data_IF_869728022742
#
_entry.id   IF_869728022742
#
_cell.length_a   1.000
_cell.length_b   1.000
_cell.length_c   1.000
_cell.angle_alpha   90.00
_cell.angle_beta   90.00
_cell.angle_gamma   90.00
#
_symmetry.space_group_name_H-M   'P 1'
#
loop_
_entity.id
_entity.type
_entity.pdbx_description
1 polymer ?
#
# COMPACT_ATOMS: atom_id res chain seq x y z
N UNK A 1 20.42 -19.73 10.49
CA UNK A 1 21.39 -18.79 10.85
C UNK A 1 21.86 -18.65 9.15
N UNK A 2 21.98 -17.73 8.81
CA UNK A 2 22.94 -17.45 7.29
C UNK A 2 24.05 -16.85 7.28
N UNK A 3 25.01 -16.95 6.33
CA UNK A 3 26.47 -16.48 6.62
C UNK A 3 26.42 -15.19 5.82
N UNK A 4 27.27 -14.35 6.24
CA UNK A 4 27.43 -13.23 5.68
C UNK A 4 28.09 -12.80 5.42
N UNK A 5 29.11 -12.65 4.06
CA UNK A 5 30.07 -11.91 3.98
C UNK A 5 30.39 -10.66 4.32
N UNK A 6 31.79 -10.54 4.98
CA UNK A 6 32.43 -9.49 5.53
C UNK A 6 33.93 -9.09 4.64
N UNK A 7 33.92 -7.74 4.07
CA UNK A 7 34.85 -7.19 3.44
C UNK A 7 35.52 -5.99 4.11
N UNK A 8 36.86 -5.88 3.95
CA UNK A 8 37.83 -4.68 4.68
C UNK A 8 38.46 -4.76 3.27
N UNK A 9 38.82 -3.28 2.83
CA UNK A 9 40.44 -2.68 1.75
C UNK A 9 40.95 -1.78 2.97
N UNK A 10 41.99 -2.34 2.91
CA UNK A 10 43.05 -2.33 3.63
C UNK A 10 44.31 -1.19 2.35
N UNK A 11 44.44 0.08 2.68
CA UNK A 11 45.86 0.89 1.82
C UNK A 11 46.60 1.27 3.14
N UNK A 12 47.67 1.77 2.65
CA UNK A 12 48.78 2.82 3.14
C UNK A 12 49.32 3.79 2.45
N UNK A 13 48.88 4.93 2.31
CA UNK A 13 48.95 5.77 1.51
C UNK A 13 48.63 5.95 0.51
N UNK A 14 47.08 5.69 0.07
CA UNK A 14 46.36 5.21 -1.08
C UNK A 14 47.30 3.68 -2.03
N UNK A 15 47.98 3.34 -1.45
CA UNK A 15 48.69 2.14 -2.26
C UNK A 15 47.82 0.37 -1.47
N UNK A 16 46.87 -0.28 -1.93
CA UNK A 16 46.69 -1.52 -1.65
C UNK A 16 47.64 -2.09 -1.11
N UNK A 17 47.20 -2.73 0.64
CA UNK A 17 48.15 -3.82 1.24
C UNK A 17 48.26 -5.14 1.06
N UNK A 18 48.81 -6.58 0.32
CA UNK A 18 48.79 -7.39 0.25
C UNK A 18 49.71 -8.08 0.82
N UNK A 19 49.09 -9.25 1.46
CA UNK A 19 49.90 -10.18 2.01
C UNK A 19 49.88 -9.77 3.73
N UNK A 20 49.06 -9.22 4.31
CA UNK A 20 48.70 -9.07 5.50
C UNK A 20 47.66 -9.73 6.45
N UNK A 21 47.82 -10.57 7.48
CA UNK A 21 47.34 -11.10 8.41
C UNK A 21 46.12 -10.68 9.14
N UNK A 22 45.05 -10.19 8.50
CA UNK A 22 43.94 -9.16 9.57
C UNK A 22 43.16 -9.97 10.43
N UNK A 23 42.90 -9.30 11.64
CA UNK A 23 41.47 -10.04 12.20
C UNK A 23 40.69 -9.71 12.12
N UNK A 24 39.51 -10.15 12.34
CA UNK A 24 37.75 -9.48 12.83
C UNK A 24 37.76 -9.46 14.09
N UNK A 25 36.96 -8.91 14.88
CA UNK A 25 36.16 -8.86 15.70
C UNK A 25 34.48 -8.37 15.99
N UNK A 26 33.78 -9.03 15.97
CA UNK A 26 32.47 -8.90 15.59
C UNK A 26 31.84 -8.71 17.06
N UNK A 27 31.05 -7.65 17.72
CA UNK A 27 30.17 -7.34 18.97
C UNK A 27 28.86 -7.32 18.19
N UNK A 28 27.92 -8.37 18.80
CA UNK A 28 26.36 -8.48 18.94
C UNK A 28 26.00 -7.21 19.81
N UNK A 29 25.28 -6.11 19.21
CA UNK A 29 24.78 -5.01 20.38
C UNK A 29 23.50 -5.31 20.43
N UNK A 30 23.16 -5.27 21.93
CA UNK A 30 21.71 -5.39 22.36
C UNK A 30 21.20 -4.30 22.21
N UNK A 31 19.46 -4.12 21.70
CA UNK A 31 18.73 -3.20 21.27
C UNK A 31 18.39 -2.71 22.17
N UNK A 32 18.18 -3.20 23.80
CA UNK A 32 17.44 -2.72 24.86
C UNK A 32 18.65 -1.99 25.67
N UNK A 33 19.38 -3.06 26.03
CA UNK A 33 20.66 -2.68 26.88
C UNK A 33 21.91 -2.52 26.37
N UNK A 34 22.20 -0.93 26.04
CA UNK A 34 23.51 -0.83 25.65
C UNK A 34 24.72 -1.21 26.27
N UNK A 35 24.99 -1.54 27.46
CA UNK A 35 25.59 -1.87 27.70
C UNK A 35 26.14 -3.38 28.15
N UNK A 36 25.57 -4.03 27.35
CA UNK A 36 25.18 -5.89 27.25
C UNK A 36 25.91 -6.04 26.23
N UNK A 37 26.83 -5.94 25.36
CA UNK A 37 26.86 -5.81 24.01
C UNK A 37 27.91 -7.34 24.25
N UNK A 38 27.74 -8.36 23.37
CA UNK A 38 28.75 -9.87 23.45
C UNK A 38 29.41 -9.77 22.26
N UNK A 39 30.57 -10.30 22.63
CA UNK A 39 31.45 -10.03 21.81
C UNK A 39 31.73 -11.48 21.03
N UNK A 40 30.86 -11.73 19.92
CA UNK A 40 30.44 -13.11 19.14
C UNK A 40 31.38 -13.97 18.07
N UNK A 41 32.78 -13.01 17.65
CA UNK A 41 33.49 -13.45 17.27
C UNK A 41 35.07 -12.71 17.61
N UNK A 42 36.12 -13.54 17.96
CA UNK A 42 37.44 -12.86 18.51
C UNK A 42 38.47 -13.10 17.78
N UNK A 43 38.87 -12.24 17.38
CA UNK A 43 40.33 -12.11 16.61
C UNK A 43 40.37 -13.32 15.46
N UNK A 44 39.32 -13.26 14.81
CA UNK A 44 38.96 -14.11 13.51
C UNK A 44 39.71 -13.76 12.43
N UNK A 45 40.81 -14.95 11.90
CA UNK A 45 41.76 -14.69 10.55
C UNK A 45 40.45 -14.43 9.36
N UNK A 46 41.03 -13.45 8.79
CA UNK A 46 40.74 -13.22 7.34
C UNK A 46 41.32 -14.07 6.00
N UNK A 47 40.49 -13.64 5.02
CA UNK A 47 41.35 -14.67 4.01
C UNK A 47 41.58 -13.13 3.13
N UNK A 48 42.82 -13.30 2.31
CA UNK A 48 43.31 -12.43 1.19
C UNK A 48 42.42 -12.63 0.30
N UNK A 49 41.57 -12.14 -0.69
CA UNK A 49 41.28 -11.71 -1.93
C UNK A 49 42.49 -11.45 -3.06
N UNK A 50 42.76 -10.33 -2.69
CA UNK A 50 43.74 -9.43 -3.61
C UNK A 50 43.42 -7.93 -3.69
N UNK A 51 44.77 -7.40 -3.88
CA UNK A 51 44.19 -6.10 -4.01
C UNK A 51 44.45 -5.42 -3.05
N UNK A 52 44.53 -5.73 -1.73
CA UNK A 52 44.33 -5.16 -0.77
C UNK A 52 43.01 -5.43 -0.31
N UNK A 53 41.97 -6.25 -0.85
CA UNK A 53 40.82 -6.92 -0.06
C UNK A 53 40.88 -7.53 0.98
N UNK A 54 40.28 -7.99 1.76
CA UNK A 54 40.10 -9.02 2.29
C UNK A 54 38.46 -9.62 2.86
N UNK A 55 38.32 -10.80 3.39
CA UNK A 55 37.18 -11.60 3.48
C UNK A 55 36.85 -12.02 4.70
N UNK A 56 35.76 -11.80 5.34
CA UNK A 56 35.48 -12.80 6.58
C UNK A 56 34.16 -13.51 6.28
N UNK A 57 33.66 -15.00 6.19
CA UNK A 57 32.42 -15.60 6.25
C UNK A 57 31.81 -15.56 7.68
N UNK A 58 30.63 -14.66 8.22
CA UNK A 58 30.62 -14.47 9.27
C UNK A 58 28.80 -15.66 9.19
N UNK A 59 29.44 -17.08 9.58
CA UNK A 59 28.20 -18.39 9.67
C UNK A 59 27.16 -18.19 10.42
N UNK A 60 27.76 -17.56 11.48
CA UNK A 60 26.50 -17.25 12.60
C UNK A 60 25.97 -16.02 12.38
N UNK A 61 25.90 -15.40 11.35
CA UNK A 61 25.25 -13.91 11.11
C UNK A 61 23.62 -14.91 11.61
N UNK A 62 23.00 -13.89 12.36
CA UNK A 62 21.28 -13.54 12.56
C UNK A 62 21.09 -11.99 11.63
N UNK A 63 20.17 -12.36 10.56
CA UNK A 63 19.55 -10.75 10.19
C UNK A 63 18.90 -9.92 10.90
N UNK A 64 18.61 -10.52 12.09
CA UNK A 64 17.39 -9.81 13.45
C UNK A 64 18.04 -8.92 14.34
N UNK A 65 19.47 -9.24 13.84
CA UNK A 65 20.62 -8.32 15.28
C UNK A 65 21.26 -7.82 14.79
N UNK A 66 21.92 -6.74 15.17
CA UNK A 66 22.65 -5.58 15.39
C UNK A 66 23.94 -6.07 15.71
N UNK A 67 24.85 -5.88 14.88
CA UNK A 67 26.68 -6.15 14.89
C UNK A 67 27.61 -5.05 14.53
N UNK A 68 28.38 -4.58 14.92
CA UNK A 68 29.52 -4.00 14.73
C UNK A 68 30.86 -5.04 14.90
N UNK A 69 31.38 -4.42 13.84
CA UNK A 69 33.23 -5.10 13.67
C UNK A 69 33.69 -4.22 13.17
N UNK A 70 35.17 -4.58 14.06
CA UNK A 70 36.17 -4.09 13.98
C UNK A 70 37.40 -4.95 12.93
N UNK A 71 38.14 -4.37 11.87
CA UNK A 71 39.34 -5.31 11.39
C UNK A 71 40.54 -4.97 12.02
N UNK A 72 41.90 -5.15 12.32
CA UNK A 72 42.75 -5.07 12.17
C UNK A 72 43.96 -5.42 11.53
N UNK A 73 44.23 -4.79 10.60
CA UNK A 73 45.25 -5.19 9.80
C UNK A 73 46.99 -5.40 10.15
N UNK A 74 46.60 -5.63 11.53
CA UNK A 74 47.94 -5.80 12.24
C UNK A 74 49.61 -5.03 11.88
N UNK A 75 50.37 -5.21 12.73
CA UNK A 75 51.50 -4.25 12.89
C UNK A 75 52.09 -3.01 11.84
N UNK A 76 52.04 -4.24 10.71
CA UNK A 76 52.82 -3.45 9.51
C UNK A 76 51.96 -2.40 9.03
N UNK A 77 50.69 -1.70 8.97
CA UNK A 77 50.01 -0.29 9.20
C UNK A 77 50.55 0.35 10.06
N UNK A 78 50.47 1.51 10.02
CA UNK A 78 50.49 2.41 10.80
C UNK A 78 49.21 3.27 11.40
N UNK A 79 49.36 3.66 12.66
CA UNK A 79 47.52 3.88 13.15
C UNK A 79 46.56 4.17 12.42
N UNK A 80 46.14 4.93 12.15
CA UNK A 80 45.11 5.21 10.84
C UNK A 80 44.48 4.65 9.68
N UNK A 81 45.57 3.37 9.15
CA UNK A 81 45.22 2.50 8.36
C UNK A 81 45.16 1.52 8.89
N UNK A 82 45.43 0.76 9.97
CA UNK A 82 45.94 -0.27 10.51
C UNK A 82 43.85 -0.56 10.89
N UNK A 83 43.35 0.27 11.52
CA UNK A 83 41.72 -0.48 11.99
C UNK A 83 40.63 0.07 10.99
N UNK A 84 40.03 -0.62 10.69
CA UNK A 84 39.05 -0.53 9.85
C UNK A 84 37.44 -0.99 10.71
N UNK A 85 36.37 0.01 10.86
CA UNK A 85 35.25 -0.49 11.17
C UNK A 85 33.98 -0.46 10.79
N UNK A 86 33.01 -1.17 10.35
CA UNK A 86 31.47 -1.35 9.93
C UNK A 86 30.89 -2.05 10.66
N UNK A 87 29.74 -2.09 10.31
CA UNK A 87 28.35 -2.54 10.83
C UNK A 87 27.43 -3.10 9.54
N UNK A 88 26.55 -4.03 10.48
CA UNK A 88 25.54 -4.26 9.68
C UNK A 88 24.08 -3.65 9.60
N UNK A 89 23.83 -2.40 9.53
CA UNK A 89 22.80 -1.65 9.35
C UNK A 89 22.21 -2.11 8.25
N UNK A 90 21.19 -2.07 8.38
CA UNK A 90 20.42 -3.29 7.20
C UNK A 90 19.73 -1.56 6.62
N UNK A 91 19.53 -0.75 6.02
CA UNK A 91 19.04 0.27 5.30
C UNK A 91 17.82 -0.52 4.63
N UNK A 92 17.67 -1.70 3.69
CA UNK A 92 16.58 -2.75 2.85
C UNK A 92 15.83 -2.67 3.85
N UNK A 93 15.87 -3.37 5.30
CA UNK A 93 14.91 -3.25 6.06
C UNK A 93 13.81 -2.09 6.25
N UNK A 94 14.58 -0.96 6.45
CA UNK A 94 14.18 0.59 6.84
C UNK A 94 13.31 0.85 5.19
N UNK A 95 13.95 0.92 3.81
CA UNK A 95 13.27 1.02 2.93
C UNK A 95 11.92 0.67 2.86
N UNK A 96 11.76 -0.89 2.97
CA UNK A 96 10.71 -1.40 2.34
C UNK A 96 9.51 -1.30 3.51
N UNK A 97 10.36 -0.88 4.80
CA UNK A 97 9.40 -0.49 5.76
C UNK A 97 8.09 0.73 5.41
N UNK A 98 9.31 1.49 5.58
CA UNK A 98 9.40 3.36 4.90
C UNK A 98 8.17 3.10 3.92
N UNK A 99 8.64 2.93 2.96
CA UNK A 99 7.57 2.69 1.54
C UNK A 99 6.36 2.05 1.48
N UNK A 100 6.43 0.69 1.72
CA UNK A 100 5.28 -0.66 1.78
C UNK A 100 4.21 -0.61 3.09
N UNK A 101 5.05 -0.11 4.03
CA UNK A 101 4.22 -0.03 5.32
C UNK A 101 3.85 1.39 6.06
N UNK A 102 3.88 2.39 5.32
CA UNK A 102 4.20 3.83 5.95
C UNK A 102 2.51 4.30 6.47
N UNK A 103 2.33 4.85 6.97
CA UNK A 103 0.92 5.39 7.43
C UNK A 103 0.04 6.31 6.26
N UNK A 104 -1.23 5.58 5.87
CA UNK A 104 -1.74 6.71 5.44
C UNK A 104 -1.96 8.29 5.43
N UNK A 105 -1.34 8.30 6.45
CA UNK A 105 -1.98 9.66 7.36
C UNK A 105 -0.40 10.29 6.32
N UNK A 106 0.32 10.22 6.36
CA UNK A 106 1.38 11.09 5.78
C UNK A 106 1.37 11.17 4.33
N UNK A 107 0.63 10.50 3.81
CA UNK A 107 -0.22 10.99 2.35
C UNK A 107 -1.21 12.04 2.51
N UNK A 108 -1.33 12.55 3.46
CA UNK A 108 -2.44 13.94 3.09
C UNK A 108 -1.69 15.35 2.79
N UNK A 109 -0.66 15.53 2.59
CA UNK A 109 -0.04 16.37 2.36
C UNK A 109 -0.32 16.77 1.08
N UNK A 110 -0.85 18.34 0.38
CA UNK A 110 -1.06 18.43 -1.01
C UNK A 110 0.49 18.48 -1.69
N UNK A 111 -0.07 18.21 -3.06
CA UNK A 111 0.96 18.35 -4.29
C UNK A 111 1.88 16.82 -3.59
N UNK A 112 1.73 15.99 -3.13
CA UNK A 112 2.98 14.94 -3.15
C UNK A 112 1.74 13.62 -3.73
N UNK A 113 2.27 12.62 -4.69
CA UNK A 113 1.85 11.73 -4.80
C UNK A 113 0.71 10.68 -4.50
N UNK A 114 0.95 10.90 -2.75
CA UNK A 114 0.12 10.09 -2.04
C UNK A 114 -1.46 10.66 -1.96
N UNK A 115 -1.05 12.26 -1.89
CA UNK A 115 -2.33 13.16 -1.80
C UNK A 115 -3.66 12.65 -3.12
N UNK A 116 -2.75 12.84 -4.45
CA UNK A 116 -3.24 12.71 -6.05
C UNK A 116 -3.56 11.13 -5.99
N UNK A 117 -2.97 9.89 -4.69
CA UNK A 117 -3.47 8.40 -5.29
C UNK A 117 -4.78 8.33 -4.18
N UNK A 118 -4.49 9.14 -2.79
CA UNK A 118 -5.85 9.24 -2.22
C UNK A 118 -7.15 9.98 -2.67
N UNK A 119 -6.81 10.89 -3.59
CA UNK A 119 -7.82 11.66 -4.17
C UNK A 119 -8.34 10.51 -4.97
N UNK A 120 -7.78 10.30 -6.03
CA UNK A 120 -8.35 9.42 -6.96
C UNK A 120 -9.39 8.20 -6.94
N UNK A 121 -8.58 7.60 -5.91
CA UNK A 121 -9.37 6.52 -4.69
C UNK A 121 -11.01 7.10 -4.61
N UNK A 122 -11.03 8.14 -3.80
CA UNK A 122 -11.71 9.12 -3.41
C UNK A 122 -12.87 9.14 -4.79
N UNK A 123 -12.29 10.08 -6.07
CA UNK A 123 -13.42 10.39 -7.09
C UNK A 123 -14.00 9.31 -7.52
N UNK A 124 -13.11 8.00 -7.74
CA UNK A 124 -13.48 6.50 -7.86
C UNK A 124 -14.53 6.11 -7.36
N UNK A 125 -14.72 6.09 -6.16
CA UNK A 125 -15.53 5.55 -5.41
C UNK A 125 -17.20 6.65 -4.94
N UNK A 126 -16.89 8.11 -5.44
CA UNK A 126 -17.50 8.85 -5.91
C UNK A 126 -18.41 8.48 -7.54
N UNK A 127 -17.67 8.08 -8.52
CA UNK A 127 -17.89 7.90 -9.92
C UNK A 127 -18.82 6.57 -9.59
N UNK A 128 -18.76 5.44 -9.02
CA UNK A 128 -19.08 4.33 -8.92
C UNK A 128 -20.48 4.16 -8.25
N UNK A 129 -20.47 5.23 -7.19
CA UNK A 129 -22.03 5.60 -6.74
C UNK A 129 -23.01 6.36 -7.61
N UNK A 130 -22.43 7.51 -8.19
CA UNK A 130 -23.20 8.09 -9.33
C UNK A 130 -23.25 7.24 -10.39
N UNK A 131 -22.67 6.19 -10.81
CA UNK A 131 -23.19 5.44 -11.97
C UNK A 131 -24.42 4.53 -11.49
N UNK A 132 -24.56 4.08 -10.39
CA UNK A 132 -25.33 3.02 -9.78
C UNK A 132 -26.83 3.71 -9.90
N UNK A 133 -26.56 5.31 -9.34
CA UNK A 133 -28.08 6.15 -9.19
C UNK A 133 -27.97 6.49 -10.32
N UNK A 134 -27.66 7.05 -11.51
CA UNK A 134 -27.72 6.85 -12.61
C UNK A 134 -28.53 5.76 -13.64
N UNK A 135 -27.96 4.53 -13.01
CA UNK A 135 -28.94 3.13 -13.63
C UNK A 135 -30.24 3.06 -12.87
N UNK A 136 -30.48 3.36 -12.09
CA UNK A 136 -31.40 3.58 -11.32
C UNK A 136 -32.58 4.23 -11.69
N UNK A 137 -32.25 5.79 -12.18
CA UNK A 137 -32.96 6.66 -12.77
C UNK A 137 -33.58 6.07 -13.99
N UNK A 138 -32.85 5.75 -14.69
CA UNK A 138 -33.02 5.39 -16.14
C UNK A 138 -33.49 4.05 -15.76
N UNK A 139 -33.65 2.98 -15.54
CA UNK A 139 -34.39 2.34 -15.48
C UNK A 139 -35.63 2.58 -14.85
N UNK A 140 -36.00 3.27 -13.73
CA UNK A 140 -37.25 3.80 -13.68
C UNK A 140 -37.57 4.38 -14.94
N UNK A 141 -36.78 5.46 -15.52
CA UNK A 141 -37.55 6.46 -16.74
C UNK A 141 -38.37 5.10 -17.73
N UNK A 142 -37.58 3.64 -17.89
CA UNK A 142 -37.83 3.20 -18.81
C UNK A 142 -39.10 2.79 -18.49
N UNK A 143 -39.50 2.17 -16.87
CA UNK A 143 -40.48 1.88 -16.27
C UNK A 143 -41.81 2.73 -16.55
N UNK A 144 -41.77 3.77 -16.49
CA UNK A 144 -42.39 4.74 -16.76
C UNK A 144 -42.70 5.39 -18.18
N UNK A 145 -41.98 4.53 -19.26
CA UNK A 145 -42.36 5.02 -20.55
C UNK A 145 -42.69 3.43 -21.52
N UNK A 146 -42.44 2.47 -20.33
CA UNK A 146 -43.46 0.88 -21.21
C UNK A 146 -44.39 0.58 -20.32
N UNK A 147 -43.86 0.53 -19.02
CA UNK A 147 -44.82 -0.27 -18.31
C UNK A 147 -46.60 0.24 -17.90
N UNK A 148 -47.04 -0.82 -17.60
CA UNK A 148 -48.70 -1.24 -17.64
C UNK A 148 -49.29 0.72 -16.64
N UNK A 149 -49.99 1.00 -17.01
CA UNK A 149 -50.67 2.20 -16.50
C UNK A 149 -52.57 2.01 -16.28
N UNK A 150 -52.82 2.83 -14.92
CA UNK A 150 -54.37 2.34 -14.69
C UNK A 150 -54.90 3.33 -14.44
N UNK A 151 -56.16 4.02 -14.94
CA UNK A 151 -56.92 4.70 -14.01
C UNK A 151 -57.90 4.65 -13.39
N UNK A 152 -57.84 4.95 -11.72
CA UNK A 152 -58.69 4.83 -11.01
C UNK A 152 -60.03 5.74 -11.05
N UNK A 153 -60.79 5.37 -11.93
CA UNK A 153 -62.24 6.81 -12.23
C UNK A 153 -62.91 7.23 -10.55
N UNK A 154 -62.93 6.37 -9.65
CA UNK A 154 -63.36 6.54 -8.29
C UNK A 154 -62.52 7.74 -7.48
N UNK A 155 -61.01 7.44 -7.83
CA UNK A 155 -60.33 7.84 -6.61
C UNK A 155 -60.07 9.09 -7.58
N UNK A 156 -60.07 8.85 -8.77
CA UNK A 156 -59.08 10.02 -9.60
C UNK A 156 -57.57 10.24 -9.65
N UNK A 157 -57.61 8.85 -9.84
CA UNK A 157 -56.00 8.17 -10.27
C UNK A 157 -55.20 7.85 -11.18
N UNK A 158 -53.96 8.16 -11.30
CA UNK A 158 -53.11 6.88 -12.52
C UNK A 158 -51.87 6.22 -12.00
N UNK A 159 -52.11 5.45 -11.57
CA UNK A 159 -51.24 4.40 -11.48
C UNK A 159 -50.44 3.66 -12.38
N UNK A 160 -49.15 4.07 -12.52
CA UNK A 160 -47.94 3.17 -12.77
C UNK A 160 -47.66 2.09 -12.40
N UNK A 161 -47.66 0.94 -13.01
CA UNK A 161 -47.15 -0.56 -12.64
C UNK A 161 -45.88 -0.43 -13.04
N UNK A 162 -44.72 -1.86 -11.87
CA UNK A 162 -43.60 -2.43 -12.00
C UNK A 162 -44.09 -3.24 -13.24
N UNK A 163 -42.69 -3.91 -13.63
CA UNK A 163 -42.18 -4.75 -14.90
C UNK A 163 -43.42 -6.17 -14.19
N UNK A 164 -44.19 -6.32 -13.16
CA UNK A 164 -44.70 -7.55 -12.62
C UNK A 164 -46.39 -6.82 -13.28
N UNK A 165 -46.56 -6.15 -13.71
CA UNK A 165 -47.78 -5.17 -13.57
C UNK A 165 -48.86 -4.66 -12.78
N UNK A 166 -48.31 -5.57 -11.33
CA UNK A 166 -49.25 -5.44 -9.98
C UNK A 166 -48.75 -4.48 -8.90
N UNK A 167 -47.26 -4.25 -8.97
CA UNK A 167 -46.73 -3.47 -7.73
C UNK A 167 -46.83 -2.50 -8.17
N UNK A 168 -47.48 -1.33 -7.88
CA UNK A 168 -47.34 0.30 -8.00
C UNK A 168 -46.23 1.15 -8.17
N UNK A 169 -45.77 1.52 -8.93
CA UNK A 169 -44.44 2.47 -8.97
C UNK A 169 -44.46 3.79 -8.59
N UNK A 170 -46.05 3.79 -8.92
CA UNK A 170 -45.67 5.67 -8.97
C UNK A 170 -47.43 5.65 -8.91
N UNK A 171 -48.63 6.45 -7.76
CA UNK A 171 -49.51 7.14 -8.30
C UNK A 171 -49.53 8.27 -8.17
N UNK A 172 -50.36 8.88 -9.62
CA UNK A 172 -50.54 10.46 -9.77
C UNK A 172 -51.83 10.85 -9.24
N UNK A 173 -52.32 11.84 -9.10
CA UNK A 173 -53.85 12.37 -8.55
C UNK A 173 -53.72 13.24 -9.98
N UNK A 174 -54.84 12.79 -10.09
CA UNK A 174 -55.57 13.43 -11.84
C UNK A 174 -56.96 14.66 -11.23
N UNK A 175 -56.22 15.40 -10.32
CA UNK A 175 -57.18 16.18 -10.01
C UNK A 175 -56.46 17.43 -10.36
N UNK A 176 -57.35 18.67 -10.64
CA UNK A 176 -56.86 19.88 -11.01
C UNK A 176 -56.63 20.50 -9.96
N UNK A 177 -56.14 21.99 -9.69
CA UNK A 177 -55.93 23.08 -8.76
C UNK A 177 -57.30 22.94 -7.93
N UNK A 178 -58.54 22.88 -8.85
CA UNK A 178 -59.82 23.12 -7.38
C UNK A 178 -60.19 22.05 -6.90
N UNK A 179 -59.38 20.60 -7.44
CA UNK A 179 -59.67 19.38 -6.94
C UNK A 179 -60.39 18.36 -7.93
N UNK A 180 -60.89 18.92 -9.20
CA UNK A 180 -62.19 18.62 -9.84
C UNK A 180 -61.30 17.37 -10.53
N UNK A 181 -61.99 16.26 -10.64
CA UNK A 181 -61.57 15.14 -11.61
C UNK A 181 -60.83 15.32 -12.97
N UNK A 182 -59.93 15.52 -12.98
CA UNK A 182 -59.19 15.19 -14.98
C UNK A 182 -58.88 13.93 -15.13
N UNK A 183 -59.61 12.84 -15.34
CA UNK A 183 -60.07 11.83 -15.95
C UNK A 183 -60.05 11.25 -17.34
N UNK A 184 -60.86 12.44 -18.74
CA UNK A 184 -61.65 11.89 -19.37
C UNK A 184 -60.23 11.91 -20.58
N UNK A 185 -59.51 13.20 -20.38
CA UNK A 185 -58.23 12.57 -21.63
C UNK A 185 -56.70 11.94 -21.66
N UNK A 186 -56.65 11.03 -20.71
CA UNK A 186 -55.98 10.28 -20.41
C UNK A 186 -55.88 8.94 -20.19
N UNK A 187 -55.29 8.53 -20.94
CA UNK A 187 -55.54 6.88 -22.20
C UNK A 187 -54.47 5.82 -21.25
N UNK A 188 -55.13 5.15 -20.67
CA UNK A 188 -54.14 3.72 -20.01
C UNK A 188 -53.18 3.20 -20.83
N UNK A 189 -52.27 2.37 -20.80
CA UNK A 189 -51.13 1.68 -20.99
C UNK A 189 -51.35 0.36 -20.94
N UNK A 190 -51.79 -0.30 -22.02
CA UNK A 190 -51.44 -1.90 -21.60
C UNK A 190 -50.68 -2.32 -22.54
N UNK A 191 -49.20 -3.03 -21.59
CA UNK A 191 -48.23 -3.23 -22.56
C UNK A 191 -48.91 -4.90 -22.76
N UNK A 192 -47.87 -5.37 -23.96
CA UNK A 192 -48.08 -6.74 -24.35
C UNK A 192 -47.75 -8.13 -23.36
N UNK A 193 -46.52 -7.43 -22.41
CA UNK A 193 -46.26 -8.64 -21.43
C UNK A 193 -47.08 -8.42 -20.41
N UNK A 194 -47.87 -7.59 -20.30
CA UNK A 194 -49.35 -7.57 -19.11
C UNK A 194 -50.40 -8.01 -19.44
N UNK A 195 -50.92 -9.67 -19.18
CA UNK A 195 -52.65 -9.84 -19.49
C UNK A 195 -53.57 -8.91 -18.26
#
# INVERSE_FOLDING_TARGET
MATKILTVHFTSSGIPQVGLTPVIDIFELDATNPLLNTHVVTAAATVEVGLGWYRYNFTSYNPTKNYVFTFDGGNTLIDCDRYKIGGNESYVEEISSQVWEEQSTDHLNAGTTGFLFTQIKSDTTSIMVSQGTITSLVNTLLKYERNRTKIDTANATLTIFDDDCTTPLTVFNLRDHLGNPSIQEVCERAPTTCP
#
